data_IF_138278527739
#
_entry.id   IF_138278527739
#
_cell.length_a   1.000
_cell.length_b   1.000
_cell.length_c   1.000
_cell.angle_alpha   90.00
_cell.angle_beta   90.00
_cell.angle_gamma   90.00
#
_symmetry.space_group_name_H-M   'P 1'
#
loop_
_entity.id
_entity.type
_entity.pdbx_description
1 polymer ?
#
# COMPACT_ATOMS: atom_id res chain seq x y z
N UNK A 1 -23.71 8.32 -24.70
CA UNK A 1 -24.34 7.02 -25.76
C UNK A 1 -24.38 6.34 -25.21
N UNK A 2 -25.68 5.13 -25.73
CA UNK A 2 -26.19 3.92 -25.38
C UNK A 2 -25.48 3.19 -24.30
N UNK A 3 -25.56 3.16 -22.97
CA UNK A 3 -25.11 1.65 -22.57
C UNK A 3 -26.15 0.77 -22.62
N UNK A 4 -25.75 0.04 -23.37
CA UNK A 4 -26.53 -1.90 -23.57
C UNK A 4 -26.19 -2.34 -22.60
N UNK A 5 -27.30 -2.09 -21.27
CA UNK A 5 -27.39 -3.24 -20.03
C UNK A 5 -28.18 -4.33 -21.01
N UNK A 6 -27.58 -5.32 -21.74
CA UNK A 6 -28.13 -6.84 -22.03
C UNK A 6 -27.64 -7.40 -20.99
N UNK A 7 -28.62 -7.52 -20.48
CA UNK A 7 -28.70 -9.37 -18.97
C UNK A 7 -28.43 -9.88 -19.14
N UNK A 8 -28.00 -10.13 -20.54
CA UNK A 8 -27.50 -11.87 -21.51
C UNK A 8 -26.59 -11.58 -21.95
N UNK A 9 -25.55 -12.06 -21.27
CA UNK A 9 -24.11 -12.47 -22.80
C UNK A 9 -24.19 -13.56 -22.15
N UNK A 10 -24.32 -14.70 -23.03
CA UNK A 10 -23.93 -16.34 -23.36
C UNK A 10 -22.24 -16.34 -22.98
N UNK A 11 -21.23 -15.50 -22.55
CA UNK A 11 -20.26 -15.47 -22.38
C UNK A 11 -19.38 -14.71 -21.55
N UNK A 12 -19.73 -15.24 -19.94
CA UNK A 12 -19.05 -15.22 -18.87
C UNK A 12 -17.94 -14.23 -18.37
N UNK A 13 -18.72 -12.65 -18.75
CA UNK A 13 -17.85 -11.49 -18.01
C UNK A 13 -18.59 -10.79 -16.80
N UNK A 14 -18.73 -11.10 -15.96
CA UNK A 14 -18.86 -10.31 -14.74
C UNK A 14 -20.41 -10.67 -13.86
N UNK A 15 -20.60 -10.72 -12.91
CA UNK A 15 -21.76 -11.48 -12.10
C UNK A 15 -22.61 -10.93 -11.93
N UNK A 16 -22.73 -9.62 -12.27
CA UNK A 16 -24.26 -8.86 -12.17
C UNK A 16 -24.01 -7.66 -13.23
N UNK A 17 -22.69 -6.77 -13.27
CA UNK A 17 -22.45 -5.97 -14.51
C UNK A 17 -21.26 -6.10 -15.35
N UNK A 18 -21.36 -6.26 -16.94
CA UNK A 18 -20.36 -6.03 -17.99
C UNK A 18 -20.32 -4.71 -18.34
N UNK A 19 -19.50 -3.81 -18.40
CA UNK A 19 -19.83 -2.39 -18.83
C UNK A 19 -18.72 -2.02 -19.70
N UNK A 20 -18.39 -1.90 -20.88
CA UNK A 20 -17.61 -1.26 -21.86
C UNK A 20 -17.67 0.36 -22.45
N UNK A 21 -16.90 1.14 -22.49
CA UNK A 21 -16.91 2.63 -22.17
C UNK A 21 -15.61 2.49 -23.76
N UNK A 22 -16.48 2.47 -24.72
CA UNK A 22 -15.34 2.42 -25.95
C UNK A 22 -15.32 3.89 -26.60
N UNK A 23 -14.55 4.38 -27.30
CA UNK A 23 -14.31 5.69 -27.42
C UNK A 23 -14.22 6.60 -26.59
N UNK A 24 -13.81 7.84 -26.85
CA UNK A 24 -13.70 9.20 -26.34
C UNK A 24 -14.73 9.62 -25.62
N UNK A 25 -15.17 10.15 -24.40
CA UNK A 25 -16.08 10.80 -23.74
C UNK A 25 -17.55 9.92 -23.57
N UNK A 26 -17.26 8.76 -23.54
CA UNK A 26 -17.72 7.67 -22.58
C UNK A 26 -18.28 7.92 -20.98
N UNK A 27 -19.69 7.70 -20.63
CA UNK A 27 -20.05 7.69 -18.95
C UNK A 27 -20.84 6.96 -18.49
N UNK A 28 -20.46 6.00 -17.56
CA UNK A 28 -21.26 5.50 -17.08
C UNK A 28 -21.62 5.51 -15.52
N UNK A 29 -22.66 5.45 -14.82
CA UNK A 29 -22.69 5.88 -13.48
C UNK A 29 -23.89 4.96 -13.10
N UNK A 30 -23.41 4.45 -11.95
CA UNK A 30 -24.00 4.20 -10.80
C UNK A 30 -24.15 4.33 -9.41
N UNK A 31 -25.48 4.99 -9.17
CA UNK A 31 -25.49 5.48 -8.07
C UNK A 31 -27.32 5.23 -7.14
N UNK A 32 -28.12 5.76 -6.62
CA UNK A 32 -29.00 6.03 -5.88
C UNK A 32 -29.37 4.60 -4.68
N UNK A 33 -28.43 3.99 -4.09
CA UNK A 33 -28.42 2.78 -3.69
C UNK A 33 -28.92 1.03 -3.57
N UNK A 34 -27.91 1.38 -5.19
CA UNK A 34 -28.41 0.10 -5.73
C UNK A 34 -27.01 -0.71 -4.94
N UNK A 35 -27.36 -2.27 -4.44
CA UNK A 35 -26.87 -2.93 -3.93
C UNK A 35 -26.86 -4.55 -5.12
N UNK A 36 -25.66 -4.84 -4.95
CA UNK A 36 -24.66 -5.70 -5.56
C UNK A 36 -24.35 -7.31 -4.27
N UNK A 37 -25.51 -7.70 -3.79
CA UNK A 37 -25.53 -8.64 -3.15
C UNK A 37 -25.63 -10.04 -3.43
N UNK A 38 -24.68 -10.49 -3.05
CA UNK A 38 -23.76 -12.49 -3.35
C UNK A 38 -23.47 -11.92 -4.96
N UNK A 39 -23.21 -11.13 -5.60
CA UNK A 39 -22.73 -11.73 -7.04
C UNK A 39 -21.52 -12.26 -7.21
N UNK A 40 -21.65 -13.36 -7.45
CA UNK A 40 -20.26 -14.41 -7.76
C UNK A 40 -19.94 -14.90 -9.06
N UNK A 41 -18.97 -14.75 -9.48
CA UNK A 41 -18.37 -15.48 -10.94
C UNK A 41 -17.17 -16.31 -10.54
N UNK A 42 -17.35 -17.59 -10.77
CA UNK A 42 -16.18 -18.46 -9.92
C UNK A 42 -15.45 -19.05 -11.06
N UNK A 43 -15.76 -18.32 -12.37
CA UNK A 43 -14.87 -18.58 -13.50
C UNK A 43 -13.78 -17.60 -14.35
N UNK A 44 -14.69 -16.68 -13.84
CA UNK A 44 -13.90 -14.68 -14.34
C UNK A 44 -13.79 -14.08 -13.33
N UNK A 45 -13.66 -12.75 -13.95
CA UNK A 45 -13.51 -11.74 -12.98
C UNK A 45 -14.64 -10.52 -12.68
N UNK A 46 -14.35 -10.09 -11.60
CA UNK A 46 -14.85 -8.97 -10.85
C UNK A 46 -17.08 -9.72 -10.70
N UNK A 47 -17.09 -9.79 -9.58
CA UNK A 47 -18.30 -10.63 -8.85
C UNK A 47 -19.31 -10.09 -9.17
N UNK A 48 -19.45 -8.61 -8.66
CA UNK A 48 -20.79 -7.61 -8.85
C UNK A 48 -20.51 -7.23 -10.49
N UNK A 49 -19.33 -6.73 -10.78
CA UNK A 49 -18.75 -5.59 -11.90
C UNK A 49 -17.42 -6.11 -12.78
N UNK A 50 -17.53 -5.94 -14.11
CA UNK A 50 -16.60 -5.68 -15.19
C UNK A 50 -16.56 -4.43 -15.53
N UNK A 51 -15.48 -3.25 -15.37
CA UNK A 51 -15.73 -2.18 -16.39
C UNK A 51 -14.52 -2.06 -17.08
N UNK A 52 -14.23 -2.02 -18.63
CA UNK A 52 -13.55 -2.13 -19.26
C UNK A 52 -13.83 -0.49 -19.99
N UNK A 53 -12.74 0.46 -19.39
CA UNK A 53 -12.62 2.26 -19.69
C UNK A 53 -12.09 2.34 -20.55
N UNK A 54 -12.04 2.62 -22.04
CA UNK A 54 -11.19 2.80 -22.98
C UNK A 54 -11.50 4.16 -23.42
N UNK A 55 -10.48 5.22 -23.47
CA UNK A 55 -10.43 6.56 -24.02
C UNK A 55 -10.44 7.91 -23.68
N UNK A 56 -9.70 9.10 -24.02
CA UNK A 56 -10.23 10.21 -23.27
C UNK A 56 -11.45 10.93 -22.63
N UNK A 57 -11.79 11.35 -21.37
CA UNK A 57 -12.69 11.94 -20.84
C UNK A 57 -13.77 10.52 -21.06
N UNK A 58 -13.42 9.34 -21.29
CA UNK A 58 -14.21 8.46 -20.48
C UNK A 58 -14.56 8.12 -18.79
N UNK A 59 -15.60 8.22 -18.49
CA UNK A 59 -15.44 8.71 -17.09
C UNK A 59 -16.28 7.45 -16.89
N UNK A 60 -15.72 6.71 -15.59
CA UNK A 60 -17.06 5.72 -14.71
C UNK A 60 -17.24 6.70 -13.10
N UNK A 61 -18.41 6.43 -12.50
CA UNK A 61 -18.56 6.78 -11.14
C UNK A 61 -19.58 5.85 -10.74
N UNK A 62 -19.28 5.39 -9.20
CA UNK A 62 -19.77 4.38 -8.51
C UNK A 62 -20.11 5.35 -7.45
N UNK A 63 -21.14 6.23 -7.05
CA UNK A 63 -21.38 6.51 -5.91
C UNK A 63 -22.74 6.39 -5.07
N UNK A 64 -23.22 7.28 -4.17
CA UNK A 64 -24.73 7.31 -3.35
C UNK A 64 -24.95 6.32 -2.83
N UNK A 65 -24.20 5.59 -2.18
CA UNK A 65 -24.46 4.75 -1.45
C UNK A 65 -24.51 3.32 -1.61
N UNK A 66 -24.13 3.31 -2.34
CA UNK A 66 -23.67 1.75 -3.50
C UNK A 66 -23.32 0.63 -2.38
N UNK A 67 -23.37 -0.86 -2.35
CA UNK A 67 -23.39 -1.47 -1.64
C UNK A 67 -23.13 -2.72 -2.28
N UNK A 68 -21.75 -3.18 -2.34
CA UNK A 68 -21.55 -4.39 -2.66
C UNK A 68 -21.07 -5.18 -1.23
N UNK A 69 -22.16 -6.11 -1.39
CA UNK A 69 -22.08 -7.43 0.00
C UNK A 69 -21.78 -8.53 -0.68
N UNK A 70 -21.14 -9.66 0.05
CA UNK A 70 -20.30 -10.98 -0.29
C UNK A 70 -20.38 -10.95 -1.87
N UNK A 71 -19.72 -10.12 -2.71
CA UNK A 71 -19.44 -10.39 -4.54
C UNK A 71 -18.07 -11.29 -4.24
N UNK A 72 -17.99 -12.12 -5.26
CA UNK A 72 -17.26 -12.89 -5.50
C UNK A 72 -16.86 -13.21 -6.30
N UNK A 73 -15.16 -13.50 -7.03
CA UNK A 73 -14.35 -13.68 -8.07
C UNK A 73 -13.43 -14.25 -8.59
N UNK A 74 -13.00 -14.61 -9.11
CA UNK A 74 -11.73 -15.07 -9.30
C UNK A 74 -10.58 -13.54 -9.06
N UNK A 75 -10.88 -12.35 -9.85
CA UNK A 75 -10.17 -11.05 -9.56
C UNK A 75 -11.29 -10.56 -9.13
N UNK A 76 -11.10 -9.39 -8.25
CA UNK A 76 -11.65 -8.22 -7.95
C UNK A 76 -13.47 -8.69 -7.62
N UNK A 77 -13.08 -9.06 -6.24
CA UNK A 77 -14.61 -9.85 -6.00
C UNK A 77 -16.06 -8.73 -6.37
N UNK A 78 -15.71 -7.77 -5.94
CA UNK A 78 -17.01 -6.44 -7.01
C UNK A 78 -16.83 -6.27 -7.50
N UNK A 79 -15.16 -5.43 -8.05
CA UNK A 79 -15.07 -5.05 -9.21
C UNK A 79 -13.89 -5.41 -9.81
N UNK A 80 -13.70 -5.84 -11.24
CA UNK A 80 -12.98 -5.63 -12.21
C UNK A 80 -12.84 -4.48 -13.33
N UNK A 81 -11.88 -3.91 -12.89
CA UNK A 81 -11.66 -2.35 -13.78
C UNK A 81 -10.29 -2.54 -14.49
N UNK A 82 -10.13 -2.12 -15.95
CA UNK A 82 -9.30 -1.76 -17.18
C UNK A 82 -9.53 -0.87 -17.31
N UNK A 83 -8.42 0.05 -17.46
CA UNK A 83 -8.12 1.68 -17.96
C UNK A 83 -7.53 1.48 -19.17
N UNK A 84 -8.08 2.36 -20.09
CA UNK A 84 -6.61 2.57 -21.30
C UNK A 84 -6.89 4.12 -21.55
N UNK A 85 -6.02 4.99 -22.42
CA UNK A 85 -6.24 6.15 -22.96
C UNK A 85 -6.91 7.18 -22.12
N UNK A 86 -6.64 7.65 -21.32
CA UNK A 86 -6.93 8.50 -20.47
C UNK A 86 -8.35 8.70 -19.85
N UNK A 87 -8.91 7.71 -19.57
CA UNK A 87 -9.96 7.13 -18.97
C UNK A 87 -9.90 7.71 -17.48
N UNK A 88 -11.28 7.86 -16.65
CA UNK A 88 -11.40 8.15 -15.28
C UNK A 88 -12.17 7.41 -14.62
N UNK A 89 -12.10 6.71 -13.18
CA UNK A 89 -12.93 6.16 -12.12
C UNK A 89 -12.94 6.43 -11.06
N UNK A 90 -14.19 6.87 -11.14
CA UNK A 90 -14.72 7.20 -9.19
C UNK A 90 -15.36 6.88 -8.35
N UNK A 91 -15.01 6.39 -7.48
CA UNK A 91 -15.83 5.23 -6.45
C UNK A 91 -15.80 5.70 -5.27
N UNK A 92 -16.99 6.80 -4.59
CA UNK A 92 -17.12 7.20 -3.25
C UNK A 92 -18.38 7.38 -2.74
N UNK A 93 -18.31 7.60 -1.72
CA UNK A 93 -19.73 7.57 -0.59
C UNK A 93 -20.15 6.13 -0.57
N UNK A 94 -19.54 4.26 -0.77
CA UNK A 94 -19.72 3.68 -0.79
C UNK A 94 -19.39 2.50 0.16
N UNK A 95 -19.88 1.05 0.00
CA UNK A 95 -19.39 0.16 0.85
C UNK A 95 -19.01 -1.27 0.50
N UNK A 96 -17.92 -2.11 0.53
CA UNK A 96 -17.84 -2.88 0.22
C UNK A 96 -17.63 -3.86 1.40
N UNK A 97 -18.68 -4.97 1.62
CA UNK A 97 -18.48 -5.94 2.82
C UNK A 97 -18.36 -7.04 2.50
N UNK A 98 -17.55 -7.53 2.83
CA UNK A 98 -17.29 -9.62 2.60
C UNK A 98 -16.75 -9.82 1.57
N UNK A 99 -16.30 -8.79 0.74
CA UNK A 99 -15.93 -9.07 -0.91
C UNK A 99 -15.18 -10.39 -0.84
N UNK A 100 -14.72 -11.25 -1.97
CA UNK A 100 -13.78 -12.20 -1.52
C UNK A 100 -13.38 -12.47 -3.15
N UNK A 101 -11.83 -12.61 -3.41
CA UNK A 101 -11.13 -12.78 -4.70
C UNK A 101 -10.07 -14.04 -4.60
N UNK A 102 -9.22 -14.28 -5.34
CA UNK A 102 -7.94 -15.00 -5.44
C UNK A 102 -6.88 -13.87 -4.93
N UNK A 103 -7.45 -12.79 -5.97
CA UNK A 103 -6.47 -11.24 -5.46
C UNK A 103 -7.81 -10.19 -5.69
N UNK A 104 -7.40 -8.98 -5.12
CA UNK A 104 -8.02 -7.59 -5.26
C UNK A 104 -9.79 -8.66 -4.51
N UNK A 105 -9.55 -8.03 -3.16
CA UNK A 105 -10.76 -8.68 -2.62
C UNK A 105 -12.22 -8.42 -2.93
N UNK A 106 -12.13 -7.12 -2.34
CA UNK A 106 -12.93 -6.30 -3.67
C UNK A 106 -12.95 -5.50 -5.22
N UNK A 107 -11.75 -5.33 -5.42
CA UNK A 107 -11.48 -4.41 -6.33
C UNK A 107 -10.08 -4.91 -7.03
N UNK A 108 -10.11 -5.23 -8.22
CA UNK A 108 -8.70 -4.95 -9.20
C UNK A 108 -8.76 -3.88 -10.27
N UNK A 109 -7.82 -3.55 -10.78
CA UNK A 109 -7.40 -2.26 -11.20
C UNK A 109 -6.44 -2.21 -12.02
N UNK A 110 -6.39 -2.28 -13.36
CA UNK A 110 -5.05 -2.05 -14.42
C UNK A 110 -5.33 -1.05 -15.23
N UNK A 111 -4.08 -0.05 -14.97
CA UNK A 111 -4.54 1.18 -15.30
C UNK A 111 -3.07 1.10 -16.53
N UNK A 112 -2.95 2.03 -17.40
CA UNK A 112 -2.78 2.49 -18.63
C UNK A 112 -2.86 3.49 -19.26
N UNK A 113 -1.82 4.25 -19.71
CA UNK A 113 -1.50 5.18 -21.13
C UNK A 113 -2.82 6.29 -20.28
N UNK A 114 -2.44 7.04 -19.23
CA UNK A 114 -2.91 8.16 -18.84
C UNK A 114 -4.25 8.56 -17.55
N UNK A 115 -4.60 7.38 -17.43
CA UNK A 115 -5.82 7.18 -16.71
C UNK A 115 -5.78 7.52 -14.85
N UNK A 116 -6.53 7.49 -15.00
CA UNK A 116 -7.19 8.01 -13.52
C UNK A 116 -8.28 6.74 -12.61
N UNK A 117 -7.81 6.55 -11.03
CA UNK A 117 -8.75 6.02 -10.22
C UNK A 117 -8.65 6.33 -8.91
N UNK A 118 -10.27 7.05 -8.58
CA UNK A 118 -9.98 7.65 -7.35
C UNK A 118 -11.18 6.98 -6.60
N UNK A 119 -10.44 6.78 -5.61
CA UNK A 119 -11.45 6.20 -4.28
C UNK A 119 -11.35 7.19 -2.89
N UNK A 120 -12.93 7.89 -2.37
CA UNK A 120 -13.05 8.58 -1.55
C UNK A 120 -13.83 8.35 -0.53
N UNK A 121 -14.10 8.50 0.57
CA UNK A 121 -15.41 8.17 1.45
C UNK A 121 -16.33 7.35 1.11
N UNK A 122 -14.62 5.68 1.33
CA UNK A 122 -15.41 4.41 0.82
C UNK A 122 -14.88 3.91 2.40
N UNK A 123 -15.89 2.44 2.51
CA UNK A 123 -15.68 1.74 3.25
C UNK A 123 -15.22 0.26 2.64
N UNK A 124 -14.10 -0.25 2.99
CA UNK A 124 -13.96 -1.62 2.95
C UNK A 124 -13.87 -2.37 4.30
N UNK A 125 -14.86 -3.26 4.55
CA UNK A 125 -14.96 -4.47 5.50
C UNK A 125 -14.43 -5.66 5.58
N UNK A 126 -13.82 -6.30 5.43
CA UNK A 126 -13.26 -7.71 5.78
C UNK A 126 -13.57 -8.40 4.43
N UNK A 127 -12.81 -7.47 3.48
CA UNK A 127 -12.42 -7.91 2.09
C UNK A 127 -11.56 -8.43 2.18
N UNK A 128 -11.23 -9.92 1.22
CA UNK A 128 -10.57 -10.90 1.38
C UNK A 128 -9.69 -11.53 0.38
N UNK A 129 -8.70 -11.33 -0.12
CA UNK A 129 -7.64 -12.04 -1.14
C UNK A 129 -7.59 -13.74 -0.18
N UNK A 130 -8.18 -14.68 -0.91
CA UNK A 130 -7.98 -16.27 -0.13
C UNK A 130 -6.70 -17.22 -0.82
N UNK A 131 -6.07 -16.06 -1.62
CA UNK A 131 -4.47 -17.30 -2.41
C UNK A 131 -3.83 -15.91 -2.52
N UNK A 132 -3.98 -15.08 -3.15
CA UNK A 132 -2.71 -13.56 -3.51
C UNK A 132 -2.98 -12.70 -2.54
N UNK A 133 -3.29 -11.32 -3.47
CA UNK A 133 -2.35 -10.30 -2.93
C UNK A 133 -3.62 -9.28 -2.74
N UNK A 134 -3.59 -8.16 -2.19
CA UNK A 134 -4.76 -7.11 -2.42
C UNK A 134 -5.99 -7.46 -1.70
N UNK A 135 -5.94 -7.59 -0.07
CA UNK A 135 -6.92 -8.14 0.38
C UNK A 135 -8.25 -7.23 0.11
N UNK A 136 -8.37 -5.77 0.22
CA UNK A 136 -9.46 -5.15 -0.33
C UNK A 136 -8.79 -4.91 -1.73
N UNK A 137 -7.95 -4.02 -2.32
CA UNK A 137 -7.32 -3.98 -3.63
C UNK A 137 -6.17 -4.58 -4.02
N UNK A 138 -6.33 -4.98 -5.68
CA UNK A 138 -5.45 -5.07 -5.95
C UNK A 138 -5.48 -4.36 -7.13
N UNK A 139 -3.79 -3.63 -7.49
CA UNK A 139 -3.80 -2.43 -8.74
C UNK A 139 -2.30 -2.53 -9.26
N UNK A 140 -2.08 -2.87 -10.54
CA UNK A 140 -1.16 -2.81 -11.54
C UNK A 140 -1.28 -1.33 -12.19
N UNK A 141 -0.07 -0.98 -12.47
CA UNK A 141 0.07 0.93 -13.08
C UNK A 141 1.38 0.49 -13.92
N UNK A 142 0.83 0.84 -15.39
CA UNK A 142 1.53 0.75 -16.41
C UNK A 142 1.41 1.71 -17.65
N UNK A 143 2.98 2.88 -16.85
CA UNK A 143 2.68 4.17 -17.55
C UNK A 143 2.40 5.32 -17.07
N UNK A 144 2.19 6.55 -17.27
CA UNK A 144 1.45 7.68 -16.36
C UNK A 144 0.00 7.82 -16.38
N UNK A 145 0.05 7.26 -14.76
CA UNK A 145 -1.01 7.05 -14.40
C UNK A 145 -1.13 7.18 -12.94
N UNK A 146 -2.72 8.23 -12.21
CA UNK A 146 -2.71 8.07 -11.01
C UNK A 146 -3.94 7.13 -10.67
N UNK A 147 -3.29 6.50 -9.17
CA UNK A 147 -4.66 5.94 -8.28
C UNK A 147 -4.26 6.76 -6.81
N UNK A 148 -5.99 7.53 -5.96
CA UNK A 148 -5.77 8.61 -5.44
C UNK A 148 -7.03 7.77 -4.42
N UNK A 149 -6.49 7.39 -2.98
CA UNK A 149 -6.65 6.93 -2.23
C UNK A 149 -7.31 8.39 -0.64
N UNK A 150 -8.46 8.36 -0.50
CA UNK A 150 -8.73 9.97 0.13
C UNK A 150 -9.99 9.29 1.32
N UNK A 151 -9.70 9.55 2.30
CA UNK A 151 -10.76 9.36 3.94
C UNK A 151 -11.53 7.90 3.49
N UNK A 152 -10.95 7.10 3.46
CA UNK A 152 -11.04 5.81 3.16
C UNK A 152 -10.87 4.65 4.88
N UNK A 153 -11.86 4.21 5.05
CA UNK A 153 -11.92 3.10 6.42
C UNK A 153 -11.73 1.96 5.63
N UNK A 154 -9.81 0.80 5.38
CA UNK A 154 -10.08 -0.39 5.38
C UNK A 154 -10.22 -0.80 6.93
N UNK A 155 -11.12 -2.35 7.10
CA UNK A 155 -11.06 -2.59 8.25
C UNK A 155 -11.07 -4.11 8.26
N UNK A 156 -10.32 -4.92 9.14
CA UNK A 156 -10.26 -6.29 9.03
C UNK A 156 -10.05 -7.06 7.02
N UNK A 157 -9.32 -6.29 6.80
CA UNK A 157 -9.37 -7.01 5.05
C UNK A 157 -7.85 -7.85 4.71
N UNK A 158 -7.94 -9.15 4.68
CA UNK A 158 -7.07 -9.56 4.42
C UNK A 158 -6.40 -10.04 3.25
N UNK A 159 -5.24 -10.77 3.00
CA UNK A 159 -4.08 -11.63 2.03
C UNK A 159 -3.71 -12.49 2.48
N UNK A 160 -3.92 -13.73 1.70
CA UNK A 160 -3.15 -14.73 1.74
C UNK A 160 -1.53 -14.36 1.81
N UNK A 161 -1.13 -13.77 0.43
CA UNK A 161 0.59 -13.24 0.27
C UNK A 161 0.34 -11.98 0.62
N UNK A 162 0.44 -11.16 -0.50
CA UNK A 162 1.37 -9.81 0.23
C UNK A 162 0.09 -8.38 0.21
N UNK A 163 0.18 -7.67 0.57
CA UNK A 163 -0.48 -6.86 1.11
C UNK A 163 -2.07 -6.68 1.62
N UNK A 164 -2.24 -7.10 2.89
CA UNK A 164 -3.62 -7.54 3.42
C UNK A 164 -4.64 -6.64 2.90
N UNK A 165 -4.27 -5.36 2.80
CA UNK A 165 -5.24 -4.32 2.13
C UNK A 165 -5.22 -4.16 0.67
N UNK A 166 -3.83 -3.91 0.20
CA UNK A 166 -3.78 -2.65 -1.23
C UNK A 166 -2.28 -3.68 -1.36
N UNK A 167 -2.50 -4.63 -2.87
CA UNK A 167 -1.67 -4.29 -3.19
C UNK A 167 -1.05 -3.91 -4.59
N UNK A 168 0.10 -3.07 -4.75
CA UNK A 168 0.58 -2.12 -5.80
C UNK A 168 1.95 -2.41 -6.54
N UNK A 169 1.24 -2.58 -7.95
CA UNK A 169 2.35 -3.20 -8.83
C UNK A 169 2.74 -2.24 -9.24
N UNK A 170 3.85 -0.73 -9.52
CA UNK A 170 4.02 -0.10 -10.90
C UNK A 170 4.63 -0.33 -11.77
N UNK A 171 4.74 -1.00 -12.68
CA UNK A 171 5.89 -2.26 -13.84
C UNK A 171 6.88 -1.05 -14.11
N UNK A 172 8.27 -1.51 -14.79
CA UNK A 172 8.67 -0.94 -15.52
C UNK A 172 8.48 -0.49 -16.96
N UNK A 173 8.30 0.80 -17.09
CA UNK A 173 7.91 1.27 -18.45
C UNK A 173 9.24 1.39 -19.47
N UNK A 174 8.49 1.20 -21.18
CA UNK A 174 9.46 1.33 -22.13
C UNK A 174 9.18 2.49 -23.02
N UNK A 175 10.07 3.62 -23.37
CA UNK A 175 9.99 5.02 -23.64
C UNK A 175 9.28 6.05 -22.80
N UNK A 176 8.38 6.98 -23.31
CA UNK A 176 8.03 7.86 -22.82
C UNK A 176 6.19 7.97 -21.98
N UNK A 177 6.25 6.33 -21.52
CA UNK A 177 5.17 6.23 -20.95
C UNK A 177 5.07 7.13 -19.77
N UNK A 178 6.06 7.63 -18.97
CA UNK A 178 6.09 8.05 -17.41
C UNK A 178 5.72 7.13 -16.75
N UNK A 179 5.72 7.91 -14.91
CA UNK A 179 5.74 6.97 -13.88
C UNK A 179 4.03 7.08 -13.60
N UNK A 180 3.94 5.90 -12.86
CA UNK A 180 2.51 5.42 -12.05
C UNK A 180 2.24 6.37 -10.75
N UNK A 181 1.61 7.22 -10.31
CA UNK A 181 1.44 7.80 -8.94
C UNK A 181 0.74 7.02 -8.27
N UNK A 182 0.48 6.69 -7.04
CA UNK A 182 -0.20 6.45 -6.00
C UNK A 182 -0.38 7.56 -4.68
N UNK A 183 -1.65 7.92 -4.06
CA UNK A 183 -1.60 9.00 -3.13
C UNK A 183 -2.85 8.26 -1.78
N UNK A 184 -1.84 8.16 -0.96
CA UNK A 184 -3.41 7.61 0.19
C UNK A 184 -3.45 8.66 1.29
N UNK A 185 -4.27 9.30 1.93
CA UNK A 185 -4.82 10.35 2.55
C UNK A 185 -5.73 9.77 3.49
N UNK A 186 -5.68 11.05 4.67
CA UNK A 186 -6.72 10.66 5.28
C UNK A 186 -7.26 9.19 5.74
N UNK A 187 -6.78 8.50 5.49
CA UNK A 187 -7.59 6.98 5.01
C UNK A 187 -6.87 6.09 6.97
N UNK A 188 -7.56 5.07 7.04
CA UNK A 188 -7.42 4.60 8.16
C UNK A 188 -7.40 2.71 7.95
N UNK A 189 -6.35 2.21 8.28
CA UNK A 189 -6.21 1.04 7.72
C UNK A 189 -5.98 0.11 9.44
N UNK A 190 -7.42 -1.13 9.48
CA UNK A 190 -7.93 -1.23 10.96
C UNK A 190 -7.90 -2.99 10.97
N UNK A 191 -6.47 -3.40 11.24
CA UNK A 191 -6.98 -4.90 11.43
C UNK A 191 -6.50 -5.48 10.25
N UNK A 192 -5.80 -4.95 9.68
CA UNK A 192 -5.39 -5.78 8.09
C UNK A 192 -4.15 -6.68 8.53
N UNK A 193 -4.35 -7.33 7.72
CA UNK A 193 -3.23 -8.80 7.58
C UNK A 193 -2.77 -9.28 6.51
N UNK A 194 -1.09 -9.70 6.16
CA UNK A 194 -0.72 -10.91 4.94
C UNK A 194 -0.16 -11.54 6.00
N UNK A 195 -0.07 -13.04 5.47
CA UNK A 195 1.04 -14.00 5.21
C UNK A 195 2.03 -13.92 5.67
N UNK A 196 2.38 -13.57 4.06
CA UNK A 196 3.91 -12.90 3.89
C UNK A 196 3.98 -11.50 3.67
N UNK A 197 4.55 -10.66 3.22
CA UNK A 197 4.63 -9.75 3.22
C UNK A 197 3.89 -8.03 3.28
N UNK A 198 3.72 -7.22 4.24
CA UNK A 198 2.80 -6.33 3.88
C UNK A 198 1.44 -6.13 4.26
N UNK A 199 1.34 -6.30 5.84
CA UNK A 199 -0.02 -6.60 6.26
C UNK A 199 -1.56 -5.82 5.72
N UNK A 200 -0.68 -4.35 5.77
CA UNK A 200 -1.60 -3.63 4.70
C UNK A 200 -1.70 -3.14 3.66
N UNK A 201 -0.18 -2.90 3.10
CA UNK A 201 0.21 -1.94 1.89
C UNK A 201 1.43 -3.32 1.41
N UNK A 202 1.68 -3.75 0.24
CA UNK A 202 2.66 -4.06 -0.30
C UNK A 202 2.54 -3.40 -1.65
N UNK A 203 4.03 -2.40 -1.70
CA UNK A 203 4.24 -1.85 -3.25
C UNK A 203 5.61 -2.53 -3.49
N UNK A 204 5.32 -1.74 -5.05
CA UNK A 204 6.97 -2.60 -5.89
C UNK A 204 6.92 -1.15 -6.58
N UNK A 205 7.98 -0.03 -6.44
CA UNK A 205 8.36 1.09 -7.23
C UNK A 205 8.80 1.03 -8.69
N UNK A 206 9.11 0.79 -9.81
CA UNK A 206 9.90 0.95 -10.45
C UNK A 206 9.90 2.06 -11.85
N UNK A 207 11.48 2.79 -11.88
CA UNK A 207 11.11 4.14 -12.94
C UNK A 207 10.57 5.22 -12.42
N UNK A 208 11.06 6.51 -11.64
CA UNK A 208 10.43 7.38 -10.58
C UNK A 208 8.80 6.99 -10.45
N UNK A 209 8.45 5.61 -9.98
CA UNK A 209 7.00 5.64 -10.37
C UNK A 209 7.00 6.26 -8.12
N UNK A 210 5.87 6.57 -7.75
CA UNK A 210 5.61 7.11 -6.60
C UNK A 210 4.52 6.84 -5.77
N UNK A 211 4.69 6.36 -4.82
CA UNK A 211 3.69 6.21 -3.62
C UNK A 211 3.96 7.37 -2.44
N UNK A 212 2.96 8.05 -2.48
CA UNK A 212 3.22 9.17 -1.20
C UNK A 212 1.74 8.64 0.01
N UNK A 213 2.17 8.74 1.11
CA UNK A 213 1.00 8.37 1.92
C UNK A 213 0.98 9.44 2.80
N UNK A 214 -0.12 10.16 3.28
CA UNK A 214 -0.13 11.83 4.08
C UNK A 214 -1.28 11.44 5.01
N UNK A 215 -1.04 11.41 6.46
CA UNK A 215 -2.13 12.21 7.67
C UNK A 215 -2.97 10.24 7.57
N UNK A 216 -2.39 9.29 7.64
CA UNK A 216 -2.98 8.03 7.38
C UNK A 216 -2.46 7.37 8.98
N UNK A 217 -3.82 6.48 9.18
CA UNK A 217 -3.45 5.83 10.61
C UNK A 217 -3.42 3.99 10.14
N UNK A 218 -2.73 3.51 10.51
CA UNK A 218 -2.54 2.15 10.60
C UNK A 218 -2.55 0.92 12.04
N UNK A 219 -3.12 0.79 12.44
CA UNK A 219 -4.00 0.03 13.68
C UNK A 219 -4.05 -1.26 13.57
N UNK A 220 -3.29 -1.98 14.31
CA UNK A 220 -3.26 -3.33 14.39
C UNK A 220 -3.08 -3.78 13.20
N UNK A 221 -2.36 -3.54 12.51
CA UNK A 221 -1.72 -4.07 10.88
C UNK A 221 -0.73 -5.26 11.29
N UNK A 222 -0.89 -6.48 10.48
CA UNK A 222 0.13 -7.81 11.18
C UNK A 222 0.21 -8.29 9.45
N UNK A 223 1.81 -8.54 9.34
CA UNK A 223 2.49 -9.88 8.65
C UNK A 223 2.71 -11.00 9.66
N UNK A 224 2.25 -12.41 9.26
CA UNK A 224 1.71 -13.45 10.14
C UNK A 224 3.54 -14.04 9.83
N UNK A 225 4.41 -13.90 8.44
CA UNK A 225 5.55 -14.73 8.28
C UNK A 225 6.82 -13.93 7.77
N UNK A 226 6.45 -12.81 7.78
CA UNK A 226 7.45 -11.97 6.86
C UNK A 226 7.15 -10.36 7.28
N UNK A 227 8.20 -10.06 6.39
CA UNK A 227 8.41 -8.16 6.94
C UNK A 227 7.67 -7.65 6.55
N UNK A 228 7.79 -5.73 7.31
CA UNK A 228 6.43 -4.80 7.02
C UNK A 228 5.31 -5.25 7.85
N UNK A 229 5.04 -5.17 9.00
CA UNK A 229 3.82 -5.69 9.85
C UNK A 229 2.18 -4.55 8.74
N UNK A 230 2.62 -3.33 8.66
CA UNK A 230 1.68 -2.68 7.76
C UNK A 230 2.30 -2.39 6.67
N UNK A 231 3.60 -2.18 6.05
CA UNK A 231 4.16 -1.79 4.84
C UNK A 231 5.10 -2.52 4.00
N UNK A 232 5.16 -2.95 3.08
CA UNK A 232 6.31 -3.74 2.36
C UNK A 232 6.50 -2.62 1.59
N UNK A 233 7.73 -2.05 1.45
CA UNK A 233 8.01 -1.67 -0.52
C UNK A 233 9.21 -2.05 -0.54
N UNK A 234 9.19 -2.28 -2.07
CA UNK A 234 10.37 -2.74 -2.37
C UNK A 234 10.36 -1.35 -4.02
N UNK A 235 11.71 -0.61 -3.96
CA UNK A 235 11.89 0.04 -4.47
C UNK A 235 13.13 0.14 -5.15
N UNK A 236 12.62 0.71 -6.84
CA UNK A 236 13.83 0.36 -7.88
C UNK A 236 13.98 1.41 -8.66
N UNK A 237 14.61 2.57 -8.42
CA UNK A 237 14.55 4.50 -8.80
C UNK A 237 13.40 4.34 -8.77
N UNK A 238 12.51 4.31 -7.71
CA UNK A 238 11.26 4.84 -7.52
C UNK A 238 11.18 5.54 -6.05
N UNK A 239 9.67 5.70 -5.82
CA UNK A 239 9.88 6.85 -4.27
C UNK A 239 8.98 6.26 -3.42
N UNK A 240 9.11 6.40 -2.11
CA UNK A 240 8.39 6.14 -0.86
C UNK A 240 8.55 7.36 -0.02
N UNK A 241 7.19 8.14 0.29
CA UNK A 241 7.12 9.21 1.03
C UNK A 241 5.61 8.95 1.91
N UNK A 242 6.54 9.30 3.22
CA UNK A 242 5.65 8.75 4.25
C UNK A 242 4.90 10.49 5.25
N UNK A 243 4.21 11.33 5.38
CA UNK A 243 4.33 12.18 5.93
C UNK A 243 3.10 12.00 7.00
N UNK A 244 2.94 12.28 8.48
CA UNK A 244 2.29 12.61 9.25
C UNK A 244 1.48 11.22 9.91
N UNK A 245 2.42 10.14 9.16
CA UNK A 245 1.65 8.49 9.60
C UNK A 245 2.13 8.52 10.73
N UNK A 246 0.56 7.67 11.25
CA UNK A 246 0.74 6.93 12.99
C UNK A 246 0.48 5.72 12.20
N UNK A 247 1.35 5.31 13.54
CA UNK A 247 0.74 3.32 13.46
C UNK A 247 1.24 2.86 14.89
N UNK A 248 -0.07 2.29 14.88
CA UNK A 248 0.01 1.98 16.40
C UNK A 248 -0.65 0.20 16.28
N UNK A 249 0.23 -0.53 17.46
CA UNK A 249 -0.10 -1.89 17.36
C UNK A 249 0.36 -2.59 16.41
N UNK A 250 1.40 -2.32 15.69
CA UNK A 250 1.53 -3.11 14.18
C UNK A 250 2.77 -4.06 14.37
N UNK A 251 2.63 -5.31 14.24
CA UNK A 251 3.79 -5.99 13.88
C UNK A 251 3.94 -7.21 12.96
N UNK A 252 4.92 -7.73 12.83
CA UNK A 252 5.29 -8.91 12.20
C UNK A 252 6.02 -9.92 12.92
N UNK A 253 6.11 -11.65 12.21
CA UNK A 253 6.57 -12.59 13.33
C UNK A 253 7.87 -13.18 12.05
N UNK A 254 8.51 -13.33 13.06
CA UNK A 254 9.84 -13.41 12.77
C UNK A 254 9.73 -14.83 11.73
N UNK A 255 10.53 -15.18 10.43
CA UNK A 255 11.44 -14.55 10.08
C UNK A 255 11.27 -13.04 9.51
N UNK A 256 9.72 -12.06 9.65
CA UNK A 256 9.79 -11.10 9.25
C UNK A 256 10.60 -10.09 10.05
N UNK A 257 10.81 -8.72 9.57
CA UNK A 257 11.82 -7.64 9.74
C UNK A 257 10.68 -6.42 9.98
N UNK A 258 10.84 -5.25 10.85
CA UNK A 258 10.18 -4.27 10.10
C UNK A 258 8.50 -4.19 10.80
N UNK A 259 8.31 -4.20 12.38
CA UNK A 259 6.91 -4.57 12.83
C UNK A 259 5.66 -3.60 12.46
N UNK A 260 5.98 -2.44 11.88
CA UNK A 260 5.35 -1.53 10.95
C UNK A 260 5.60 -1.36 9.60
N UNK A 261 6.73 -1.31 9.48
CA UNK A 261 7.05 -1.05 8.26
C UNK A 261 8.44 -1.54 7.67
N UNK A 262 8.60 -2.14 6.78
CA UNK A 262 10.11 -2.76 6.01
C UNK A 262 10.12 -1.90 4.00
N UNK A 263 10.74 -1.95 4.06
CA UNK A 263 11.84 -1.23 2.84
C UNK A 263 12.96 -1.66 2.50
N UNK A 264 13.04 -2.06 1.25
CA UNK A 264 14.36 -2.71 0.45
C UNK A 264 14.73 -1.53 -0.57
N UNK A 265 15.34 -0.57 -0.26
CA UNK A 265 16.28 0.45 -1.45
C UNK A 265 17.44 -0.10 -1.89
N UNK A 266 16.69 -0.46 -3.06
CA UNK A 266 18.11 -1.31 -4.01
C UNK A 266 19.08 -0.41 -4.88
N UNK A 267 18.79 0.59 -4.90
CA UNK A 267 19.46 1.27 -6.02
C UNK A 267 19.44 2.93 -5.43
N UNK A 268 20.77 3.39 -5.97
CA UNK A 268 21.11 5.05 -5.49
C UNK A 268 20.04 6.04 -5.66
N UNK A 269 19.46 5.60 -6.76
CA UNK A 269 18.26 6.76 -7.39
C UNK A 269 17.26 6.84 -6.16
N UNK A 270 16.44 5.64 -5.71
CA UNK A 270 15.53 5.22 -4.90
C UNK A 270 15.84 6.12 -3.71
N UNK A 271 13.98 6.82 -3.71
CA UNK A 271 13.73 7.83 -2.49
C UNK A 271 13.04 7.59 -1.73
N UNK A 272 13.52 7.42 -0.38
CA UNK A 272 12.69 7.12 0.63
C UNK A 272 12.63 9.19 1.24
N UNK A 273 11.43 8.51 1.90
CA UNK A 273 11.10 9.94 3.10
C UNK A 273 10.25 9.72 4.01
N UNK A 274 10.55 9.62 5.23
CA UNK A 274 9.18 9.44 6.14
C UNK A 274 9.36 10.53 7.22
N UNK A 275 8.51 11.46 7.36
CA UNK A 275 8.42 12.95 7.66
C UNK A 275 7.61 12.75 9.22
N UNK A 276 7.55 13.36 10.61
CA UNK A 276 6.72 13.45 11.44
C UNK A 276 5.69 12.44 11.45
N UNK A 277 6.62 11.24 11.49
CA UNK A 277 5.70 10.02 11.45
C UNK A 277 5.83 9.46 12.77
N UNK A 278 4.78 8.89 13.59
CA UNK A 278 4.85 8.32 14.74
C UNK A 278 4.65 6.58 14.92
N UNK A 279 4.77 5.83 15.42
CA UNK A 279 5.47 4.31 16.21
C UNK A 279 5.38 4.09 17.37
N UNK A 280 3.86 3.09 18.07
CA UNK A 280 3.41 3.14 19.50
C UNK A 280 3.27 1.68 19.18
N UNK A 281 3.91 0.60 20.38
CA UNK A 281 4.21 -0.40 20.40
C UNK A 281 4.13 -1.46 19.15
N UNK A 282 4.71 -0.80 18.48
CA UNK A 282 5.52 -1.72 17.22
C UNK A 282 6.06 -2.34 17.41
N UNK A 283 6.29 -3.95 16.66
CA UNK A 283 6.88 -5.05 17.01
C UNK A 283 7.29 -5.85 16.03
N UNK A 284 8.72 -6.87 16.01
CA UNK A 284 8.78 -8.14 15.69
C UNK A 284 8.80 -8.98 16.64
N UNK A 285 7.54 -10.01 16.45
CA UNK A 285 7.17 -10.89 17.72
C UNK A 285 8.04 -12.30 17.30
N UNK A 286 8.44 -13.00 17.93
CA UNK A 286 8.92 -14.74 18.21
C UNK A 286 7.99 -15.21 17.17
N UNK A 287 8.89 -15.99 16.41
CA UNK A 287 7.97 -16.80 15.17
C UNK A 287 9.20 -18.19 15.34
N UNK A 288 8.53 -19.51 14.27
CA UNK A 288 9.24 -20.36 14.36
C UNK A 288 10.58 -20.27 13.98
N UNK A 289 11.57 -19.62 13.41
CA UNK A 289 12.41 -19.77 12.92
C UNK A 289 13.34 -18.35 13.43
N UNK A 290 14.35 -18.17 14.61
CA UNK A 290 14.76 -17.14 15.36
C UNK A 290 16.13 -16.56 15.18
N UNK A 291 16.05 -16.53 13.44
CA UNK A 291 17.45 -15.78 12.62
C UNK A 291 17.19 -14.08 12.84
N UNK A 292 16.04 -13.59 12.89
CA UNK A 292 15.79 -12.28 11.66
C UNK A 292 14.77 -11.42 12.86
N UNK A 293 14.53 -10.42 12.42
CA UNK A 293 13.75 -9.44 13.24
C UNK A 293 13.80 -8.26 13.69
N UNK A 294 14.55 -8.13 13.28
CA UNK A 294 15.33 -6.46 13.33
C UNK A 294 14.49 -5.57 13.28
N UNK A 295 14.30 -4.54 13.60
CA UNK A 295 13.57 -2.88 13.41
C UNK A 295 12.13 -3.26 14.06
N UNK A 296 11.96 -2.99 15.40
CA UNK A 296 10.98 -3.07 15.78
C UNK A 296 9.74 -2.42 15.21
N UNK A 297 9.98 -1.24 14.72
CA UNK A 297 8.80 -0.68 13.86
C UNK A 297 9.75 -0.47 12.52
N UNK A 298 10.60 -0.16 12.39
CA UNK A 298 11.28 0.33 10.60
C UNK A 298 12.64 -0.35 10.71
N UNK A 299 12.04 -1.32 9.62
CA UNK A 299 13.55 -2.14 8.80
C UNK A 299 13.72 -1.35 7.59
N UNK A 300 14.85 -1.22 7.06
CA UNK A 300 15.36 -0.61 5.86
C UNK A 300 16.52 -1.50 5.57
N UNK A 301 16.80 -1.97 4.50
CA UNK A 301 17.51 -2.57 3.43
C UNK A 301 18.48 -1.49 2.18
N UNK A 302 19.23 -1.44 2.44
CA UNK A 302 20.44 -0.40 1.17
C UNK A 302 20.96 -0.92 0.62
N UNK A 303 20.68 -1.06 -0.99
CA UNK A 303 21.87 -2.10 -1.75
C UNK A 303 22.57 -1.61 -2.81
N UNK A 304 22.68 -0.10 -2.02
CA UNK A 304 24.03 1.01 -2.49
C UNK A 304 25.30 1.32 -1.17
N UNK A 305 26.49 1.96 -2.05
CA UNK A 305 27.36 2.22 -1.00
C UNK A 305 27.23 3.78 0.05
N UNK A 306 28.00 3.77 0.73
CA UNK A 306 27.55 5.18 1.38
C UNK A 306 27.80 6.19 0.64
N UNK A 307 29.08 6.71 -0.49
CA UNK A 307 28.97 7.14 -1.05
C UNK A 307 27.69 7.83 -1.92
N UNK A 308 27.22 7.62 -2.13
CA UNK A 308 25.82 7.93 -2.78
C UNK A 308 24.83 8.10 -1.72
N UNK A 309 24.92 8.14 -0.28
CA UNK A 309 23.52 8.45 0.83
C UNK A 309 23.70 10.02 0.72
N UNK A 310 22.09 10.88 0.45
CA UNK A 310 22.26 12.18 0.57
C UNK A 310 20.75 12.41 1.15
N UNK A 311 20.38 13.65 1.39
CA UNK A 311 19.12 13.99 1.76
C UNK A 311 18.41 14.17 0.28
N UNK A 312 18.53 13.64 -0.07
CA UNK A 312 17.79 13.35 -1.88
C UNK A 312 17.40 11.82 -2.56
N UNK A 313 18.10 10.85 -2.00
CA UNK A 313 17.48 9.83 -1.50
C UNK A 313 17.00 9.11 -0.31
N UNK A 314 17.12 9.64 1.00
CA UNK A 314 17.25 9.14 2.06
C UNK A 314 16.50 10.15 3.00
N UNK A 315 15.80 10.30 3.63
CA UNK A 315 15.13 11.67 4.91
C UNK A 315 14.24 11.03 5.96
N UNK A 316 14.54 10.82 6.63
CA UNK A 316 13.75 10.23 8.04
C UNK A 316 13.71 11.17 9.47
N UNK A 317 12.97 12.48 9.14
CA UNK A 317 13.10 13.46 10.10
C UNK A 317 11.60 13.30 11.10
N UNK A 318 12.31 14.09 12.06
CA UNK A 318 10.92 14.21 13.23
C UNK A 318 10.06 13.00 13.48
N UNK A 319 10.37 11.83 13.45
CA UNK A 319 9.76 10.74 14.21
C UNK A 319 9.64 10.51 15.40
N UNK A 320 8.95 9.46 16.07
CA UNK A 320 8.46 9.58 17.28
C UNK A 320 8.40 7.80 17.40
N UNK A 321 9.07 7.45 18.45
CA UNK A 321 8.84 5.25 19.01
C UNK A 321 8.72 5.96 20.28
N UNK A 322 7.59 4.92 20.47
CA UNK A 322 7.19 4.47 21.83
C UNK A 322 6.96 2.64 21.83
N UNK A 323 7.47 2.73 22.85
CA UNK A 323 7.37 1.19 22.79
C UNK A 323 7.74 -0.03 22.07
N UNK A 324 8.41 0.49 21.08
CA UNK A 324 8.55 -0.13 19.82
C UNK A 324 9.52 -1.38 20.29
N UNK A 325 9.88 -2.71 19.83
CA UNK A 325 10.81 -3.87 20.17
C UNK A 325 11.20 -4.66 19.17
N UNK A 326 12.32 -5.09 19.14
CA UNK A 326 12.73 -6.05 17.89
C UNK A 326 13.12 -7.10 18.82
N UNK A 327 12.84 -8.49 17.74
CA UNK A 327 13.29 -9.62 18.19
C UNK A 327 15.00 -9.42 18.64
N UNK A 328 15.01 -10.18 19.91
CA UNK A 328 16.86 -10.35 20.10
C UNK A 328 17.34 -8.43 20.47
N UNK A 329 16.41 -7.78 20.60
CA UNK A 329 16.47 -6.63 20.96
C UNK A 329 17.58 -5.96 20.08
N UNK A 330 17.38 -6.25 18.85
CA UNK A 330 18.24 -5.66 17.74
C UNK A 330 17.48 -4.64 16.44
N UNK A 331 17.64 -3.14 17.13
CA UNK A 331 17.05 -2.07 16.24
C UNK A 331 15.38 -2.17 16.96
N UNK A 332 15.61 -2.27 18.31
CA UNK A 332 14.06 -1.72 18.79
C UNK A 332 12.89 -0.71 18.04
N UNK A 333 13.77 0.39 17.61
CA UNK A 333 12.84 1.47 17.02
C UNK A 333 12.78 1.27 15.50
N UNK A 334 13.94 1.44 14.92
CA UNK A 334 14.88 1.13 13.46
C UNK A 334 16.05 0.46 13.49
N UNK A 335 15.95 -0.82 12.75
CA UNK A 335 17.33 -0.84 11.85
C UNK A 335 17.68 -0.71 10.36
N UNK A 336 18.86 -0.44 10.17
CA UNK A 336 19.41 -0.05 8.44
C UNK A 336 20.40 -1.47 8.40
N UNK A 337 20.31 -2.21 7.37
CA UNK A 337 21.23 -3.02 6.76
C UNK A 337 21.85 -2.41 5.71
N UNK A 338 23.03 -2.59 5.26
CA UNK A 338 23.28 -2.02 4.21
C UNK A 338 25.20 -2.48 4.08
N UNK A 339 26.08 -2.36 2.91
CA UNK A 339 27.31 -2.81 2.79
C UNK A 339 27.90 -2.78 3.64
N UNK A 340 28.01 -1.09 3.95
CA UNK A 340 28.55 -0.81 4.98
C UNK A 340 28.03 -0.05 6.11
N UNK A 341 26.73 -0.95 7.50
CA UNK A 341 25.93 -0.10 8.14
C UNK A 341 26.94 0.70 9.18
N UNK A 342 27.87 0.45 9.75
CA UNK A 342 29.03 1.66 10.45
C UNK A 342 28.96 2.59 9.63
N UNK A 343 29.93 2.69 8.27
CA UNK A 343 29.90 3.70 7.55
C UNK A 343 28.41 4.41 7.39
N UNK A 344 27.59 3.76 7.19
CA UNK A 344 26.50 4.28 6.66
C UNK A 344 25.75 5.21 8.22
N UNK A 345 25.78 4.66 9.08
CA UNK A 345 25.50 5.14 10.87
C UNK A 345 26.12 6.36 10.97
N UNK A 346 27.27 6.36 10.51
CA UNK A 346 28.28 7.67 10.30
C UNK A 346 27.82 8.88 9.40
N UNK A 347 28.03 8.40 8.21
CA UNK A 347 26.62 9.67 7.04
C UNK A 347 25.21 9.67 7.49
N UNK A 348 25.17 9.39 7.92
CA UNK A 348 23.31 9.67 8.57
C UNK A 348 23.18 10.51 9.49
N UNK A 349 24.47 10.55 10.73
CA UNK A 349 24.79 11.22 11.70
C UNK A 349 25.02 12.64 11.38
N UNK A 350 26.27 12.55 10.48
CA UNK A 350 27.26 13.61 9.84
C UNK A 350 25.89 14.17 9.19
N UNK A 351 25.25 14.09 7.99
CA UNK A 351 24.35 14.68 7.44
C UNK A 351 22.79 15.39 7.69
N UNK A 352 22.41 14.73 9.42
CA UNK A 352 21.37 14.75 10.04
C UNK A 352 20.09 13.48 9.38
N UNK A 353 20.39 13.00 8.66
CA UNK A 353 19.49 12.09 7.85
C UNK A 353 18.61 11.52 8.29
N UNK A 354 18.94 11.31 9.35
CA UNK A 354 17.89 11.07 10.40
C UNK A 354 17.56 11.68 11.68
N UNK A 355 16.67 11.98 12.22
CA UNK A 355 15.94 12.21 13.41
C UNK A 355 14.84 11.37 13.90
N UNK A 356 15.05 12.43 15.70
CA UNK A 356 13.89 11.70 16.24
C UNK A 356 13.22 12.42 17.51
N UNK A 357 12.06 12.76 17.44
CA UNK A 357 11.70 13.51 18.98
C UNK A 357 12.08 13.20 20.18
N UNK A 358 12.82 14.02 21.07
CA UNK A 358 12.83 13.98 22.13
C UNK A 358 12.06 14.09 23.25
N UNK A 359 11.06 13.10 23.44
CA UNK A 359 10.01 12.76 24.19
C UNK A 359 10.03 13.53 25.94
N UNK A 360 11.36 13.49 26.45
CA UNK A 360 11.56 13.50 27.59
C UNK A 360 11.45 14.94 27.41
N UNK A 361 12.16 15.75 26.52
CA UNK A 361 11.80 17.56 26.04
C UNK A 361 11.66 18.02 24.95
N UNK A 362 9.91 17.71 24.85
CA UNK A 362 9.97 18.81 23.58
C UNK A 362 10.15 20.20 23.31
N UNK A 363 11.20 20.72 22.24
CA UNK A 363 11.22 19.83 20.70
C UNK A 363 12.67 19.89 20.87
N UNK A 364 13.14 19.47 21.53
CA UNK A 364 14.51 18.97 21.12
C UNK A 364 14.81 17.81 20.32
N UNK A 365 15.42 17.55 19.70
CA UNK A 365 15.94 16.80 18.34
C UNK A 365 17.00 15.45 19.30
N UNK A 366 16.84 14.03 19.14
CA UNK A 366 18.11 13.10 19.71
C UNK A 366 19.62 13.59 18.31
N UNK A 367 20.60 14.16 19.06
CA UNK A 367 21.60 14.44 17.60
C UNK A 367 22.14 12.78 17.33
N UNK A 368 22.82 11.92 18.06
CA UNK A 368 23.41 10.91 17.86
C UNK A 368 22.68 9.64 18.16
N UNK A 369 21.81 9.00 16.74
CA UNK A 369 21.11 8.03 17.51
C UNK A 369 22.25 6.48 17.22
N UNK A 370 23.50 6.49 16.20
CA UNK A 370 23.83 5.95 16.11
C UNK A 370 25.35 5.33 16.61
N UNK A 371 25.98 6.44 17.29
CA UNK A 371 27.05 6.08 18.25
C UNK A 371 27.01 6.41 19.59
N UNK A 372 26.07 6.82 20.20
CA UNK A 372 25.44 6.78 21.78
C UNK A 372 25.24 6.02 21.94
N UNK A 373 25.86 5.12 23.04
CA UNK A 373 25.95 3.75 23.95
C UNK A 373 24.54 3.73 24.63
N UNK A 374 23.38 4.44 24.75
CA UNK A 374 22.22 4.24 25.46
C UNK A 374 21.17 4.37 23.94
N UNK A 375 21.09 4.41 22.78
CA UNK A 375 21.19 4.61 22.01
C UNK A 375 21.15 3.37 20.89
N UNK A 376 22.28 2.74 21.23
CA UNK A 376 22.48 2.14 19.77
C UNK A 376 21.87 0.95 19.72
N UNK A 377 21.17 0.16 20.60
CA UNK A 377 20.14 -0.98 20.26
C UNK A 377 19.12 -0.49 19.90
N UNK A 378 18.89 0.60 20.04
CA UNK A 378 17.47 0.88 19.76
C UNK A 378 17.33 1.35 18.42
N UNK A 379 18.64 1.25 17.59
CA UNK A 379 19.27 2.14 16.34
C UNK A 379 20.03 1.36 15.44
N UNK A 380 20.62 0.21 15.55
CA UNK A 380 22.02 -0.43 14.80
C UNK A 380 21.11 -2.30 14.47
#
# INVERSE_FOLDING_TARGET
MYVDLSFNAPNNEGGGIFAQLQESGGTLTITNQTSFVQCINTENEGGGMVIFSNGSNSRCIISDNVIFEKCKAIWGGAICNIQRDGASVEVHDITFEKCEAIGGGAIIIAQYEGTSFEVHDVIFEKCDAYQQDGGAIYIIQNGRVSFDVHNVLFKECEAIQFGGTIFIFSVPYWGDMGPGTTTISESTFSGSKSVNRGGAIYTVLYDDAALTIDNTQFNFCYSSDSDGGSIFALIYEGSLSLNQVIFTDCNCTQPGSGGAIAIGQLQSNCRISIIESSFTNCKTLPGSYSQYGWGGAIYIQMGFEVSDLSSTNFLLTDLSFTNCAAFENIGNNLHILSPNTYNTGIAIAANSLLTVKDQSKPPKLIPDLYTNDKYSKDYM
#
